data_IF_169346904635
#
_entry.id   IF_169346904635
#
_cell.length_a   1.000
_cell.length_b   1.000
_cell.length_c   1.000
_cell.angle_alpha   90.00
_cell.angle_beta   90.00
_cell.angle_gamma   90.00
#
_symmetry.space_group_name_H-M   'P 1'
#
loop_
_entity.id
_entity.type
_entity.pdbx_description
1 polymer ?
#
# COMPACT_ATOMS: atom_id res chain seq x y z
N UNK A 1 51.46 -9.16 -12.81
CA UNK A 1 50.62 -8.76 -13.82
C UNK A 1 49.01 -8.97 -13.18
N UNK A 2 49.28 -10.24 -12.38
CA UNK A 2 47.95 -10.56 -11.86
C UNK A 2 46.99 -9.77 -10.65
N UNK A 3 47.76 -9.26 -9.61
CA UNK A 3 47.61 -8.05 -9.10
C UNK A 3 46.50 -7.31 -9.36
N UNK A 4 46.97 -6.86 -10.37
CA UNK A 4 46.12 -5.09 -10.69
C UNK A 4 45.07 -6.31 -11.29
N UNK A 5 44.51 -7.36 -11.89
CA UNK A 5 43.02 -7.76 -12.44
C UNK A 5 42.29 -7.91 -11.04
N UNK A 6 42.93 -8.20 -9.88
CA UNK A 6 42.29 -8.57 -8.45
C UNK A 6 41.75 -6.91 -7.79
N UNK A 7 42.91 -6.59 -8.10
CA UNK A 7 42.20 -4.95 -7.57
C UNK A 7 41.06 -4.63 -8.21
N UNK A 8 40.99 -4.74 -9.74
CA UNK A 8 39.73 -4.04 -10.57
C UNK A 8 38.18 -5.13 -9.83
N UNK A 9 39.07 -6.43 -9.99
CA UNK A 9 37.73 -7.47 -9.54
C UNK A 9 36.77 -6.55 -7.62
N UNK A 10 37.85 -6.57 -7.12
CA UNK A 10 37.52 -6.45 -5.93
C UNK A 10 36.54 -4.39 -6.07
N UNK A 11 37.19 -3.37 -6.60
CA UNK A 11 36.41 -2.33 -6.92
C UNK A 11 35.23 -2.26 -7.42
N UNK A 12 35.03 -3.03 -8.77
CA UNK A 12 34.02 -3.73 -9.10
C UNK A 12 32.93 -4.19 -8.30
N UNK A 13 33.30 -5.40 -7.38
CA UNK A 13 32.30 -5.85 -6.55
C UNK A 13 32.04 -4.96 -5.32
N UNK A 14 32.93 -3.90 -4.79
CA UNK A 14 32.52 -2.57 -4.30
C UNK A 14 31.56 -2.54 -4.42
N UNK A 15 31.38 -1.42 -5.96
CA UNK A 15 30.56 -0.80 -6.46
C UNK A 15 29.44 -1.25 -6.65
N UNK A 16 29.19 -2.69 -7.10
CA UNK A 16 27.88 -3.61 -7.50
C UNK A 16 27.47 -4.09 -6.00
N UNK A 17 28.06 -3.86 -4.49
CA UNK A 17 27.20 -3.91 -3.56
C UNK A 17 26.93 -3.19 -2.96
N UNK A 18 27.95 -1.44 -3.54
CA UNK A 18 26.85 -0.24 -3.16
C UNK A 18 25.81 -0.08 -3.72
N UNK A 19 25.25 -0.11 -4.94
CA UNK A 19 24.44 -0.15 -6.02
C UNK A 19 23.49 -0.96 -5.52
N UNK A 20 23.95 -2.03 -5.00
CA UNK A 20 22.75 -3.31 -4.59
C UNK A 20 21.83 -2.68 -2.93
N UNK A 21 23.04 -1.94 -2.50
CA UNK A 21 22.66 -1.42 -1.15
C UNK A 21 21.83 -0.35 -1.46
N UNK A 22 21.89 0.69 -2.13
CA UNK A 22 20.99 1.74 -2.44
C UNK A 22 19.48 1.54 -2.97
N UNK A 23 19.61 0.32 -4.17
CA UNK A 23 18.53 0.31 -4.89
C UNK A 23 17.74 -0.40 -3.50
N UNK A 24 18.22 -1.95 -2.43
CA UNK A 24 17.69 -2.10 -0.91
C UNK A 24 17.04 -1.33 -0.38
N UNK A 25 17.64 0.01 -0.20
CA UNK A 25 17.59 1.26 0.97
C UNK A 25 16.34 2.25 0.22
N UNK A 26 16.29 2.50 -0.97
CA UNK A 26 14.98 3.03 -1.67
C UNK A 26 14.16 2.14 -1.44
N UNK A 27 14.13 0.76 -1.80
CA UNK A 27 13.27 0.01 -1.96
C UNK A 27 12.28 -0.61 -0.81
N UNK A 28 13.12 -0.22 0.75
CA UNK A 28 12.95 -0.45 2.34
C UNK A 28 12.65 0.91 2.80
N UNK A 29 12.39 1.72 2.32
CA UNK A 29 11.13 3.24 2.74
C UNK A 29 9.80 3.60 2.61
N UNK A 30 9.88 3.91 3.74
CA UNK A 30 8.20 4.05 3.75
C UNK A 30 7.77 5.46 3.08
N UNK A 31 6.58 5.63 2.14
CA UNK A 31 6.70 6.88 1.63
C UNK A 31 5.22 7.32 1.53
N UNK A 32 5.26 8.70 2.14
CA UNK A 32 3.91 9.33 2.26
C UNK A 32 4.25 10.83 1.95
N UNK A 33 2.58 11.69 1.58
CA UNK A 33 2.47 13.10 1.53
C UNK A 33 1.20 13.18 1.98
N UNK A 34 1.16 14.86 2.55
CA UNK A 34 0.15 15.21 3.21
C UNK A 34 -0.37 14.37 4.61
N UNK A 35 0.53 13.85 4.90
CA UNK A 35 0.38 12.21 6.31
C UNK A 35 1.34 12.72 7.02
N UNK A 36 1.05 12.39 7.88
CA UNK A 36 1.62 11.97 9.62
C UNK A 36 1.83 11.07 10.09
N UNK A 37 2.60 10.89 10.43
CA UNK A 37 3.20 9.26 10.85
C UNK A 37 3.50 9.50 12.97
N UNK A 38 2.61 8.31 13.49
CA UNK A 38 3.64 9.01 15.05
C UNK A 38 2.95 6.99 15.37
N UNK A 39 3.84 6.74 15.66
CA UNK A 39 4.02 4.99 15.60
C UNK A 39 3.81 4.67 14.28
N UNK A 40 2.20 4.32 15.02
CA UNK A 40 1.37 3.41 14.19
C UNK A 40 -0.07 4.07 13.71
N UNK A 41 0.02 5.63 14.32
CA UNK A 41 -0.92 6.41 13.99
C UNK A 41 -0.42 7.01 13.00
N UNK A 42 -1.30 7.29 11.91
CA UNK A 42 -1.09 8.20 10.39
C UNK A 42 -2.81 9.12 10.63
N UNK A 43 -2.21 9.78 10.58
CA UNK A 43 -2.84 11.44 10.39
C UNK A 43 -3.12 12.40 9.30
N UNK A 44 -4.32 12.40 8.55
CA UNK A 44 -4.52 13.46 7.23
C UNK A 44 -3.63 14.74 7.95
N UNK A 45 -2.59 15.25 6.77
CA UNK A 45 -1.91 16.85 7.18
C UNK A 45 -1.87 17.73 5.56
N UNK A 46 -2.94 17.58 4.89
CA UNK A 46 -3.09 18.41 3.93
C UNK A 46 -4.43 18.99 3.90
N UNK A 47 -4.57 20.09 2.69
CA UNK A 47 -6.08 21.39 2.73
C UNK A 47 -6.96 20.45 2.26
N UNK A 48 -8.19 21.17 2.10
CA UNK A 48 -9.49 20.45 1.83
C UNK A 48 -9.53 19.28 0.28
N UNK A 49 -8.90 19.94 -0.51
CA UNK A 49 -8.93 19.17 -1.91
C UNK A 49 -7.37 18.56 -2.00
N UNK A 50 -7.21 18.21 -1.34
CA UNK A 50 -6.14 17.70 -1.27
C UNK A 50 -5.84 16.08 -1.08
N UNK A 51 -5.51 15.09 -1.49
CA UNK A 51 -5.54 13.64 -1.46
C UNK A 51 -3.79 13.68 -0.88
N UNK A 52 -3.94 12.97 0.40
CA UNK A 52 -2.35 12.05 0.88
C UNK A 52 -2.80 10.48 1.11
N UNK A 53 -1.51 10.51 0.89
CA UNK A 53 -1.03 8.86 0.59
C UNK A 53 0.15 8.32 1.69
N UNK A 54 -0.37 7.30 1.96
CA UNK A 54 1.03 6.35 2.47
C UNK A 54 1.23 5.33 2.00
N UNK A 55 2.92 4.81 1.86
CA UNK A 55 2.75 3.37 1.38
C UNK A 55 4.04 3.04 2.29
N UNK A 56 3.79 1.99 2.58
CA UNK A 56 4.34 1.30 3.83
C UNK A 56 5.89 0.85 3.37
N UNK A 57 7.04 0.57 4.38
CA UNK A 57 8.24 0.42 3.59
C UNK A 57 8.60 -0.92 2.45
N UNK A 58 8.04 -1.90 3.07
CA UNK A 58 7.83 -3.13 2.54
C UNK A 58 7.03 -4.07 2.05
N UNK A 59 7.07 -4.41 1.10
CA UNK A 59 5.78 -5.38 0.11
C UNK A 59 5.40 -6.32 1.16
N UNK A 60 4.15 -6.81 0.69
CA UNK A 60 3.74 -8.10 1.08
C UNK A 60 4.39 -8.90 0.66
N UNK A 61 5.00 -10.29 1.68
CA UNK A 61 5.55 -11.43 1.32
C UNK A 61 4.50 -12.79 2.36
N UNK A 62 5.23 -13.88 1.60
CA UNK A 62 4.82 -15.36 2.07
C UNK A 62 4.44 -15.14 3.53
N UNK A 63 5.48 -14.24 4.19
CA UNK A 63 5.32 -14.19 5.78
C UNK A 63 4.16 -13.07 6.30
N UNK A 64 3.97 -12.16 5.67
CA UNK A 64 3.17 -11.54 5.74
C UNK A 64 2.44 -10.30 4.64
N UNK A 65 1.00 -11.24 4.85
CA UNK A 65 0.30 -11.31 3.71
C UNK A 65 -1.40 -10.71 4.01
N UNK A 66 -1.24 -10.22 5.17
CA UNK A 66 -2.63 -9.41 5.59
C UNK A 66 -1.94 -8.33 6.28
N UNK A 67 -2.77 -7.36 6.33
CA UNK A 67 -2.60 -6.49 7.27
C UNK A 67 -3.75 -5.49 7.66
N UNK A 68 -4.17 -4.82 9.09
CA UNK A 68 -5.76 -4.05 9.14
C UNK A 68 -5.33 -2.99 9.29
N UNK A 69 -5.96 -1.59 9.11
CA UNK A 69 -6.41 -0.58 9.11
C UNK A 69 -7.63 -0.06 9.89
N UNK A 70 -7.79 0.27 11.27
CA UNK A 70 -8.50 0.67 12.17
C UNK A 70 -8.65 2.35 12.13
N UNK A 71 -10.41 2.28 11.71
CA UNK A 71 -10.63 3.56 11.57
C UNK A 71 -10.85 4.58 12.79
N UNK A 72 -10.00 5.58 13.14
CA UNK A 72 -9.30 6.18 14.23
C UNK A 72 -10.95 7.77 14.26
N UNK A 73 -10.66 8.33 12.99
CA UNK A 73 -11.75 9.26 13.08
C UNK A 73 -11.87 9.49 11.43
N UNK A 74 -12.90 9.64 10.72
CA UNK A 74 -13.69 9.58 9.62
C UNK A 74 -13.25 10.91 8.83
N UNK A 75 -12.87 12.16 9.40
CA UNK A 75 -12.79 13.24 9.66
C UNK A 75 -14.27 13.63 9.01
N UNK A 76 -14.41 14.85 8.21
CA UNK A 76 -15.46 15.18 7.44
C UNK A 76 -16.50 14.05 6.32
N UNK A 77 -15.02 14.33 5.38
CA UNK A 77 -15.79 13.20 4.50
C UNK A 77 -16.01 11.63 4.13
N UNK A 78 -14.88 11.06 5.24
CA UNK A 78 -15.16 9.87 5.72
C UNK A 78 -14.10 8.86 4.05
N UNK A 79 -13.64 9.65 3.43
CA UNK A 79 -12.53 9.36 2.19
C UNK A 79 -11.43 8.62 2.87
N UNK A 80 -11.15 7.15 2.95
CA UNK A 80 -9.90 6.15 3.18
C UNK A 80 -10.18 5.34 2.42
N UNK A 81 -8.98 4.94 2.29
CA UNK A 81 -8.95 3.99 1.27
C UNK A 81 -7.73 2.93 1.70
N UNK A 82 -8.00 1.12 1.51
CA UNK A 82 -6.98 0.51 2.30
C UNK A 82 -6.82 -0.10 0.84
N UNK A 83 -5.79 -0.55 0.99
CA UNK A 83 -5.25 -1.79 -0.08
C UNK A 83 -3.60 -1.49 -0.47
N UNK A 84 -3.90 -2.28 -2.14
CA UNK A 84 -1.90 -2.45 -2.55
C UNK A 84 -1.61 -1.42 -3.58
N UNK A 85 -0.54 -1.15 -3.64
CA UNK A 85 -0.32 -0.12 -4.32
C UNK A 85 1.73 -0.42 -5.23
N UNK A 86 1.92 -0.60 -6.05
CA UNK A 86 3.52 -0.55 -6.98
C UNK A 86 4.62 0.36 -5.70
N UNK A 87 5.29 0.00 -5.94
CA UNK A 87 6.28 0.66 -4.90
C UNK A 87 6.82 2.02 -5.41
N UNK A 88 6.30 2.41 -6.56
CA UNK A 88 6.74 4.00 -7.18
C UNK A 88 4.83 4.32 -7.33
N UNK A 89 4.25 3.92 -6.71
CA UNK A 89 2.88 4.77 -6.44
C UNK A 89 2.91 6.28 -6.54
N UNK A 90 1.82 7.13 -7.26
CA UNK A 90 2.08 8.58 -7.14
C UNK A 90 1.23 9.01 -5.61
N UNK A 91 1.63 9.82 -4.70
CA UNK A 91 1.11 9.91 -2.96
C UNK A 91 0.28 11.36 -3.04
N UNK A 92 -0.52 11.59 -4.02
CA UNK A 92 -1.43 12.29 -4.58
C UNK A 92 -2.60 11.66 -5.08
N UNK A 93 -3.01 10.30 -5.37
CA UNK A 93 -4.27 10.04 -5.81
C UNK A 93 -4.23 8.72 -4.49
N UNK A 94 -5.82 8.32 -4.35
CA UNK A 94 -5.89 7.21 -3.71
C UNK A 94 -5.59 6.09 -4.35
N UNK A 95 -5.12 5.11 -3.41
CA UNK A 95 -4.65 3.57 -3.56
C UNK A 95 -5.98 2.96 -4.94
N UNK A 96 -6.26 2.10 -5.42
CA UNK A 96 -6.82 1.76 -6.54
C UNK A 96 -7.63 3.08 -7.46
N UNK A 97 -6.97 3.83 -7.69
CA UNK A 97 -6.87 4.88 -8.77
C UNK A 97 -6.27 4.57 -9.91
N UNK A 98 -5.11 4.28 -9.26
CA UNK A 98 -3.72 4.50 -10.85
C UNK A 98 -3.88 2.85 -11.33
N UNK A 99 -3.50 2.38 -12.45
CA UNK A 99 -2.89 1.35 -12.83
C UNK A 99 -1.91 0.27 -11.73
N UNK A 100 -2.31 -0.99 -11.87
CA UNK A 100 -1.34 -2.17 -11.05
C UNK A 100 -1.88 -1.75 -9.61
N UNK A 101 -2.89 -0.41 -9.21
CA UNK A 101 -3.43 -1.17 -8.10
C UNK A 101 -5.00 -1.16 -7.75
N UNK A 102 -4.95 -1.65 -6.22
CA UNK A 102 -6.39 -2.25 -5.60
C UNK A 102 -6.90 -1.65 -4.52
N UNK A 103 -7.94 -1.34 -4.38
CA UNK A 103 -8.19 -0.71 -2.73
C UNK A 103 -9.43 -0.34 -2.44
N UNK A 104 -10.03 -1.38 -1.52
CA UNK A 104 -11.23 -0.98 -0.79
C UNK A 104 -11.57 0.45 -0.16
N UNK A 105 -12.69 1.17 -0.66
CA UNK A 105 -13.07 2.62 -0.47
C UNK A 105 -13.78 2.78 0.83
N UNK A 106 -13.69 3.22 1.98
CA UNK A 106 -14.44 3.44 3.07
C UNK A 106 -15.56 3.81 2.88
N UNK A 107 -15.49 4.73 2.42
CA UNK A 107 -17.07 6.13 2.08
C UNK A 107 -18.23 6.02 1.24
N UNK A 108 -17.70 4.48 0.11
CA UNK A 108 -18.55 4.55 -0.84
C UNK A 108 -19.15 2.45 -0.83
N UNK A 109 -17.96 1.75 0.02
CA UNK A 109 -18.12 0.58 -0.20
C UNK A 109 -17.90 -0.33 -1.55
N UNK A 110 -16.94 0.84 -2.14
CA UNK A 110 -16.66 0.37 -3.73
C UNK A 110 -14.87 -0.32 -3.52
N UNK A 111 -14.88 -1.04 -4.98
CA UNK A 111 -13.82 -1.63 -5.11
C UNK A 111 -12.97 -0.40 -6.23
N UNK A 112 -11.82 0.01 -5.89
CA UNK A 112 -11.21 0.69 -6.84
C UNK A 112 -9.91 -0.40 -7.74
N UNK A 113 -10.01 -0.48 -8.71
CA UNK A 113 -8.72 -1.84 -9.10
C UNK A 113 -8.05 -0.94 -10.25
N UNK A 114 -7.68 0.17 -10.26
CA UNK A 114 -6.58 0.81 -11.36
C UNK A 114 -7.44 2.02 -12.40
N UNK A 115 -8.88 2.32 -11.83
CA UNK A 115 -9.68 3.60 -12.71
C UNK A 115 -9.87 4.20 -10.93
N UNK A 116 -10.63 5.60 -11.97
CA UNK A 116 -11.26 6.11 -10.82
C UNK A 116 -12.87 5.96 -10.70
N UNK A 117 -13.10 4.81 -11.48
CA UNK A 117 -14.48 4.27 -11.39
C UNK A 117 -14.91 3.06 -10.31
N UNK A 118 -15.35 3.53 -9.30
CA UNK A 118 -15.11 2.15 -8.28
C UNK A 118 -16.53 1.25 -8.47
N UNK A 119 -16.34 -0.18 -8.54
CA UNK A 119 -17.35 -1.23 -8.60
C UNK A 119 -17.76 -1.45 -7.27
N UNK A 120 -19.36 -1.33 -7.17
CA UNK A 120 -19.77 -2.33 -6.13
C UNK A 120 -19.11 -3.30 -5.60
N UNK A 121 -19.02 -3.20 -4.20
CA UNK A 121 -18.28 -4.22 -3.65
C UNK A 121 -18.89 -5.06 -2.47
N UNK A 122 -18.41 -3.88 -1.30
CA UNK A 122 -18.92 -3.78 0.29
C UNK A 122 -19.96 -3.00 0.84
N UNK A 123 -19.97 -3.09 2.10
CA UNK A 123 -20.78 -1.80 3.13
C UNK A 123 -19.92 -0.96 3.33
N UNK A 124 -20.30 0.39 3.38
CA UNK A 124 -19.23 1.48 4.09
C UNK A 124 -18.88 1.00 5.01
N UNK A 125 -17.41 1.67 5.56
CA UNK A 125 -17.21 1.96 6.94
C UNK A 125 -17.44 3.37 7.20
N UNK A 126 -17.13 2.93 9.03
CA UNK A 126 -17.24 4.08 9.97
C UNK A 126 -16.37 4.18 11.05
N UNK A 127 -16.26 5.30 11.82
CA UNK A 127 -14.94 5.30 12.90
C UNK A 127 -15.31 3.82 13.71
N UNK A 128 -13.88 3.03 13.91
CA UNK A 128 -14.64 2.05 14.81
C UNK A 128 -14.10 1.06 13.78
N UNK A 129 -14.76 1.18 12.89
CA UNK A 129 -14.43 -0.16 11.65
C UNK A 129 -13.16 -0.90 11.12
N UNK A 130 -12.81 -2.03 11.37
CA UNK A 130 -11.47 -2.33 10.74
C UNK A 130 -11.73 -2.93 9.79
N UNK A 131 -10.88 -1.92 8.41
CA UNK A 131 -11.12 -2.82 7.16
C UNK A 131 -9.40 -3.53 7.08
N UNK A 132 -9.38 -4.86 6.27
CA UNK A 132 -8.14 -5.78 6.21
C UNK A 132 -8.29 -5.65 4.82
N UNK A 133 -6.81 -5.89 4.50
CA UNK A 133 -6.38 -6.23 2.83
C UNK A 133 -5.67 -7.47 3.21
N UNK A 134 -5.68 -8.83 2.42
CA UNK A 134 -4.16 -9.47 2.25
C UNK A 134 -4.16 -10.07 1.09
N UNK A 135 -3.60 -10.82 0.53
CA UNK A 135 -3.64 -12.00 -0.91
C UNK A 135 -3.57 -13.24 -0.22
N UNK A 136 -4.08 -13.97 -1.52
CA UNK A 136 -4.21 -15.34 -1.46
C UNK A 136 -3.15 -15.90 -2.21
N UNK A 137 -2.25 -16.80 -2.09
CA UNK A 137 -1.36 -17.30 -2.97
C UNK A 137 -1.49 -18.54 -3.82
N UNK A 138 -3.08 -19.20 -3.77
CA UNK A 138 -3.52 -20.39 -4.75
C UNK A 138 -4.05 -20.11 -6.26
N UNK A 139 -2.70 -18.83 -6.47
CA UNK A 139 -3.15 -19.25 -8.07
C UNK A 139 -1.86 -19.67 -8.92
N UNK A 140 -2.08 -21.27 -8.87
CA UNK A 140 -1.04 -21.47 -9.97
C UNK A 140 -0.82 -21.21 -11.31
N UNK A 141 -1.97 -19.89 -12.02
CA UNK A 141 -1.91 -19.40 -13.12
C UNK A 141 -1.01 -18.16 -12.88
N UNK A 142 -0.74 -17.51 -12.60
CA UNK A 142 0.26 -15.82 -12.32
C UNK A 142 -0.83 -15.06 -11.66
N UNK A 143 -1.85 -15.31 -11.69
CA UNK A 143 -3.13 -14.63 -10.98
C UNK A 143 -2.40 -14.16 -9.68
N UNK A 144 -2.86 -12.70 -8.95
CA UNK A 144 -3.17 -12.99 -7.54
C UNK A 144 -4.23 -12.26 -7.10
N UNK A 145 -4.54 -13.47 -5.98
CA UNK A 145 -6.09 -13.32 -5.25
C UNK A 145 -6.01 -12.01 -4.10
N UNK A 146 -6.56 -11.22 -4.37
CA UNK A 146 -6.55 -9.57 -3.18
C UNK A 146 -7.55 -10.03 -2.47
N UNK A 147 -7.84 -10.21 -1.43
CA UNK A 147 -9.35 -10.35 -0.49
C UNK A 147 -8.82 -9.33 0.15
N UNK A 148 -10.25 -8.32 0.71
CA UNK A 148 -10.40 -7.32 1.86
C UNK A 148 -11.54 -7.58 3.31
N UNK A 149 -11.41 -7.51 4.33
CA UNK A 149 -12.57 -7.72 5.11
C UNK A 149 -12.70 -6.59 6.01
N UNK A 150 -13.75 -6.41 6.75
CA UNK A 150 -14.45 -5.92 7.47
C UNK A 150 -14.79 -6.49 8.79
N UNK A 151 -14.18 -5.98 9.76
CA UNK A 151 -14.19 -6.18 11.23
C UNK A 151 -13.84 -8.15 11.30
N UNK A 152 -12.58 -8.22 11.02
CA UNK A 152 -12.77 -9.76 10.61
C UNK A 152 -13.55 -10.57 10.08
N UNK A 153 -14.22 -10.10 9.01
CA UNK A 153 -15.42 -10.88 8.18
C UNK A 153 -14.73 -10.24 6.71
N UNK A 154 -14.62 -11.60 5.88
CA UNK A 154 -14.31 -11.31 4.32
C UNK A 154 -15.10 -10.38 3.59
N UNK A 155 -15.42 -9.61 2.85
CA UNK A 155 -16.23 -8.34 2.04
C UNK A 155 -16.74 -9.14 0.74
N UNK A 156 -15.03 -9.82 0.43
CA UNK A 156 -15.02 -10.29 -1.21
C UNK A 156 -13.21 -10.24 -1.28
N UNK A 157 -13.04 -10.54 -2.31
CA UNK A 157 -12.02 -10.90 -3.58
C UNK A 157 -11.83 -10.50 -4.61
N UNK A 158 -10.55 -10.32 -5.35
CA UNK A 158 -10.75 -9.92 -6.72
C UNK A 158 -9.24 -10.49 -6.86
N UNK A 159 -9.15 -11.00 -8.55
CA UNK A 159 -7.92 -11.40 -9.07
C UNK A 159 -7.25 -10.50 -9.53
N UNK A 160 -6.00 -10.27 -9.70
CA UNK A 160 -5.30 -9.11 -10.40
C UNK A 160 -4.00 -9.97 -10.77
N UNK A 161 -3.67 -9.81 -12.29
CA UNK A 161 -2.22 -10.16 -13.25
C UNK A 161 -0.99 -9.31 -12.57
N UNK A 162 -0.61 -9.83 -11.68
CA UNK A 162 0.48 -9.63 -10.53
C UNK A 162 0.76 -10.34 -9.51
N UNK A 163 2.50 -10.97 -9.40
CA UNK A 163 3.02 -11.20 -8.04
C UNK A 163 3.05 -10.72 -6.71
N UNK A 164 3.03 -11.47 -5.69
CA UNK A 164 2.58 -10.95 -4.53
C UNK A 164 3.65 -9.63 -4.10
N UNK A 165 4.88 -10.08 -4.31
CA UNK A 165 6.13 -8.97 -4.16
C UNK A 165 6.16 -7.86 -4.70
N UNK A 166 5.39 -7.48 -5.98
CA UNK A 166 5.31 -6.13 -6.48
C UNK A 166 4.59 -5.28 -5.81
N UNK A 167 3.57 -5.40 -4.58
CA UNK A 167 2.63 -4.90 -3.73
C UNK A 167 3.16 -4.39 -2.63
N UNK A 168 2.68 -3.03 -2.21
CA UNK A 168 3.28 -2.76 -0.79
C UNK A 168 1.75 -2.34 -0.58
N UNK A 169 1.34 -2.20 1.28
CA UNK A 169 0.30 -2.07 1.78
C UNK A 169 0.17 -0.21 1.59
N UNK A 170 -1.01 0.41 1.48
CA UNK A 170 -1.16 1.92 1.16
C UNK A 170 -2.50 1.89 1.74
N UNK A 171 -2.34 3.43 2.14
CA UNK A 171 -3.48 4.03 2.95
C UNK A 171 -3.70 5.15 1.88
N UNK A 172 -4.91 5.48 1.94
CA UNK A 172 -5.06 7.28 1.32
C UNK A 172 -6.07 7.71 1.76
N UNK A 173 -6.07 9.11 2.08
CA UNK A 173 -6.97 9.83 2.52
C UNK A 173 -7.45 11.53 1.91
N UNK A 174 -8.22 11.94 1.94
CA UNK A 174 -8.94 12.80 1.79
C UNK A 174 -9.68 13.75 2.25
N UNK A 175 -8.88 14.45 3.23
CA UNK A 175 -10.08 15.50 4.39
C UNK A 175 -9.53 16.12 5.51
N UNK A 176 -9.49 17.44 6.25
CA UNK A 176 -8.58 17.55 7.28
C UNK A 176 -9.10 16.41 8.62
N UNK A 177 -8.53 16.01 9.83
CA UNK A 177 -8.82 15.79 10.93
C UNK A 177 -8.83 14.01 10.94
N UNK A 178 -8.61 13.59 9.37
CA UNK A 178 -8.19 12.00 9.64
C UNK A 178 -7.21 11.37 10.44
N UNK A 179 -7.64 10.41 11.34
CA UNK A 179 -6.80 9.34 11.79
C UNK A 179 -6.87 7.81 11.80
N UNK A 180 -5.96 7.20 11.62
CA UNK A 180 -5.90 5.49 11.73
C UNK A 180 -4.71 4.89 12.37
N UNK A 181 -5.18 3.58 13.19
CA UNK A 181 -3.88 3.25 13.54
C UNK A 181 -3.94 1.82 12.77
N UNK A 182 -2.35 1.50 12.03
CA UNK A 182 -1.79 0.19 11.67
C UNK A 182 -2.01 -1.04 13.01
N UNK A 183 -2.03 -1.90 11.89
CA UNK A 183 -1.86 -3.05 13.15
C UNK A 183 -1.48 -4.09 12.43
#
# INVERSE_FOLDING_TARGET
>A
MDDINLHYRFLNWRRRIREIRDVRAVRYRERLKRMLRDGDILRYHGNSDEVGCFVAARPLSRRNRYFEVTIVDTGVRGMIAVGLVPQLYKLDHQPGWLPHSVAFHADDGKLYNGNTVGQQFGPKCCRGDRIGCGVSLDSDDGQLTVFFTKNGKEVGSVEIPASPEAFYPAVGMHSLGKKFCWT
#
